data_IF_754289177110
#
_entry.id   IF_754289177110
#
_cell.length_a   1.000
_cell.length_b   1.000
_cell.length_c   1.000
_cell.angle_alpha   90.00
_cell.angle_beta   90.00
_cell.angle_gamma   90.00
#
_symmetry.space_group_name_H-M   'P 1'
#
loop_
_entity.id
_entity.type
_entity.pdbx_description
1 polymer ?
#
# COMPACT_ATOMS: atom_id res chain seq x y z
N UNK A 1 20.46 34.54 7.85
CA UNK A 1 19.87 33.85 6.49
C UNK A 1 20.40 32.39 7.09
N UNK A 2 21.87 31.85 7.57
CA UNK A 2 22.16 30.65 7.48
C UNK A 2 21.61 29.84 8.65
N UNK A 3 21.29 30.29 9.70
CA UNK A 3 20.31 29.99 10.91
C UNK A 3 18.87 29.67 10.76
N UNK A 4 18.19 30.73 9.54
CA UNK A 4 16.77 30.29 8.85
C UNK A 4 16.84 28.56 8.21
N UNK A 5 17.81 28.80 7.49
CA UNK A 5 17.48 27.58 6.36
C UNK A 5 18.28 26.41 7.30
N UNK A 6 19.25 26.86 8.34
CA UNK A 6 19.50 25.79 9.20
C UNK A 6 18.19 25.07 10.19
N UNK A 7 17.25 25.76 10.70
CA UNK A 7 16.04 25.67 11.27
C UNK A 7 15.13 25.01 10.10
N UNK A 8 14.79 25.54 8.97
CA UNK A 8 14.23 24.46 8.23
C UNK A 8 14.25 23.17 7.70
N UNK A 9 15.48 23.07 7.98
CA UNK A 9 16.34 21.82 7.20
C UNK A 9 15.83 20.91 8.50
N UNK A 10 15.95 21.37 10.18
CA UNK A 10 15.91 20.20 10.70
C UNK A 10 14.33 20.30 11.05
N UNK A 11 13.73 20.92 10.74
CA UNK A 11 12.05 21.30 11.02
C UNK A 11 11.54 19.76 9.87
N UNK A 12 12.37 19.89 8.19
CA UNK A 12 11.82 18.94 7.51
C UNK A 12 11.98 17.57 8.28
N UNK A 13 13.49 17.23 8.51
CA UNK A 13 14.34 16.29 8.62
C UNK A 13 12.74 15.55 10.29
N UNK A 14 12.84 16.63 11.19
CA UNK A 14 11.91 16.00 11.75
C UNK A 14 10.06 15.73 10.92
N UNK A 15 9.84 15.87 10.58
CA UNK A 15 8.29 15.70 9.88
C UNK A 15 8.62 14.35 9.24
N UNK A 16 9.79 14.43 7.98
CA UNK A 16 10.10 12.74 7.21
C UNK A 16 10.38 12.30 8.37
N UNK A 17 11.05 11.83 9.49
CA UNK A 17 11.41 11.01 10.31
C UNK A 17 9.69 10.47 11.40
N UNK A 18 8.80 12.07 11.75
CA UNK A 18 7.90 11.34 12.01
C UNK A 18 6.69 10.49 11.12
N UNK A 19 6.57 11.08 9.94
CA UNK A 19 5.64 9.73 8.87
C UNK A 19 6.53 8.68 8.84
N UNK A 20 8.05 8.58 9.19
CA UNK A 20 8.37 7.28 8.78
C UNK A 20 7.96 6.24 9.78
N UNK A 21 8.41 6.60 11.01
CA UNK A 21 7.93 5.85 12.17
C UNK A 21 6.31 5.94 12.10
N UNK A 22 5.72 6.95 11.96
CA UNK A 22 4.06 6.72 11.88
C UNK A 22 3.83 5.48 10.55
N UNK A 23 4.48 5.84 9.89
CA UNK A 23 4.22 4.62 8.76
C UNK A 23 4.59 3.10 9.43
N UNK A 24 5.66 2.70 9.90
CA UNK A 24 6.17 1.73 10.11
C UNK A 24 5.25 1.55 11.24
N UNK A 25 4.67 1.85 12.50
CA UNK A 25 3.88 1.76 13.63
C UNK A 25 2.34 1.32 13.01
N UNK A 26 1.99 2.05 11.73
CA UNK A 26 0.85 1.68 11.23
C UNK A 26 0.93 0.36 10.72
N UNK A 27 1.75 0.11 9.58
CA UNK A 27 1.92 -1.40 8.95
C UNK A 27 2.19 -2.42 9.89
N UNK A 28 2.40 -2.50 11.11
CA UNK A 28 3.20 -3.25 11.91
C UNK A 28 2.01 -3.92 12.98
N UNK A 29 0.73 -2.69 12.81
CA UNK A 29 -0.11 -2.78 13.88
C UNK A 29 -1.60 -3.04 13.26
N UNK A 30 -1.53 -2.54 12.21
CA UNK A 30 -2.99 -2.60 11.16
C UNK A 30 -3.37 -4.05 10.84
N UNK A 31 -4.15 -4.58 11.24
CA UNK A 31 -4.44 -6.10 10.48
C UNK A 31 -4.57 -5.95 8.65
N UNK A 32 -5.08 -4.70 8.40
CA UNK A 32 -4.93 -4.33 6.81
C UNK A 32 -3.98 -4.66 6.03
N UNK A 33 -2.78 -4.77 6.38
CA UNK A 33 -1.70 -5.05 5.85
C UNK A 33 -1.32 -6.25 5.88
N UNK A 34 -1.17 -6.99 6.76
CA UNK A 34 -1.29 -8.68 6.65
C UNK A 34 -0.25 -8.71 7.51
N UNK A 35 0.40 -9.81 7.87
CA UNK A 35 1.32 -10.25 8.77
C UNK A 35 2.32 -11.55 8.34
N UNK A 36 3.00 -11.43 8.87
CA UNK A 36 4.64 -12.17 7.81
C UNK A 36 3.88 -13.51 7.76
N UNK A 37 4.40 -14.84 6.72
CA UNK A 37 3.15 -15.77 6.89
C UNK A 37 4.60 -16.37 7.70
N UNK A 38 3.52 -17.80 8.41
CA UNK A 38 4.66 -18.47 9.32
C UNK A 38 5.44 -19.81 9.00
N UNK A 39 6.04 -20.47 9.06
CA UNK A 39 6.82 -21.28 8.72
C UNK A 39 5.63 -22.62 8.59
N UNK A 40 4.82 -22.84 8.77
CA UNK A 40 3.38 -23.51 8.81
C UNK A 40 2.92 -23.18 7.02
N UNK A 41 2.77 -22.28 7.47
CA UNK A 41 1.72 -21.62 6.34
C UNK A 41 2.97 -21.49 5.17
N UNK A 42 4.22 -20.96 4.82
CA UNK A 42 4.79 -21.17 4.01
C UNK A 42 5.57 -22.85 3.65
N UNK A 43 5.36 -23.69 4.18
CA UNK A 43 5.78 -24.82 3.71
C UNK A 43 4.13 -25.36 2.77
N UNK A 44 3.27 -24.77 3.39
CA UNK A 44 1.78 -25.61 2.58
C UNK A 44 1.77 -24.60 1.34
N UNK A 45 1.94 -23.49 1.43
CA UNK A 45 2.00 -22.52 0.12
C UNK A 45 3.26 -23.00 -0.54
N UNK A 46 4.14 -23.26 -0.37
CA UNK A 46 5.15 -24.21 -1.74
C UNK A 46 4.84 -25.27 -2.07
N UNK A 47 3.34 -25.57 -2.13
CA UNK A 47 2.88 -26.88 -2.91
C UNK A 47 1.94 -26.17 -3.79
N UNK A 48 1.72 -24.51 -3.68
CA UNK A 48 0.62 -24.27 -4.55
C UNK A 48 2.03 -23.88 -5.91
N UNK A 49 1.40 -24.14 -7.17
CA UNK A 49 2.24 -23.90 -8.39
C UNK A 49 2.41 -22.25 -8.49
N UNK A 50 1.72 -21.67 -7.88
CA UNK A 50 1.75 -19.74 -8.43
C UNK A 50 2.49 -19.21 -7.25
N UNK A 51 3.22 -20.01 -5.94
CA UNK A 51 3.45 -19.51 -5.07
C UNK A 51 4.97 -19.60 -5.27
N UNK A 52 6.32 -18.65 -6.12
CA UNK A 52 7.33 -18.46 -5.80
C UNK A 52 8.21 -17.32 -5.46
N UNK A 53 9.14 -18.22 -4.85
CA UNK A 53 10.28 -16.86 -4.26
C UNK A 53 9.59 -16.21 -3.00
N UNK A 54 8.69 -17.24 -2.46
CA UNK A 54 8.31 -16.71 -0.72
C UNK A 54 7.00 -15.52 -1.43
N UNK A 55 6.82 -15.23 -2.50
CA UNK A 55 5.26 -14.54 -3.01
C UNK A 55 4.53 -14.99 -4.05
N UNK A 56 2.88 -14.77 -3.90
CA UNK A 56 2.75 -15.34 -5.38
C UNK A 56 2.50 -14.60 -6.44
N UNK A 57 2.68 -15.44 -7.72
CA UNK A 57 2.34 -14.78 -8.86
C UNK A 57 1.30 -15.22 -9.55
N UNK A 58 0.40 -13.76 -10.55
CA UNK A 58 -0.68 -14.05 -11.14
C UNK A 58 -0.24 -14.96 -12.08
N UNK A 59 -1.01 -16.39 -12.16
CA UNK A 59 -1.08 -17.20 -13.01
C UNK A 59 -1.85 -16.54 -14.42
N UNK A 60 -2.43 -15.62 -14.27
CA UNK A 60 -2.14 -14.87 -15.62
C UNK A 60 -1.94 -13.42 -15.60
N UNK A 61 -1.30 -12.93 -16.95
CA UNK A 61 -0.87 -11.66 -16.98
C UNK A 61 -1.98 -10.91 -16.68
N UNK A 62 -1.86 -10.27 -15.61
CA UNK A 62 -2.46 -9.15 -15.53
C UNK A 62 -1.33 -7.75 -15.58
N UNK A 63 -1.92 -7.11 -16.81
CA UNK A 63 -1.09 -5.35 -16.68
C UNK A 63 -0.87 -4.40 -15.43
N UNK A 64 -0.01 -4.24 -15.21
CA UNK A 64 0.18 -3.95 -13.98
C UNK A 64 0.75 -2.37 -14.39
N UNK A 65 0.77 -2.17 -15.49
CA UNK A 65 0.86 -0.77 -15.93
C UNK A 65 -0.38 0.39 -15.05
N UNK A 66 -0.24 0.87 -14.13
CA UNK A 66 -1.12 1.95 -13.90
C UNK A 66 -0.60 2.70 -14.40
N UNK A 67 -2.02 3.55 -15.10
CA UNK A 67 -2.06 5.32 -15.38
C UNK A 67 -2.39 6.24 -14.37
N UNK A 68 -1.75 6.51 -13.78
CA UNK A 68 -1.93 7.77 -12.56
C UNK A 68 -2.81 8.54 -13.04
N UNK A 69 -2.47 9.52 -13.76
CA UNK A 69 -3.50 10.62 -14.69
C UNK A 69 -4.69 10.06 -14.79
N UNK A 70 -5.16 9.02 -15.32
CA UNK A 70 -5.94 8.01 -15.50
C UNK A 70 -6.79 8.12 -14.29
N UNK A 71 -6.32 7.45 -13.19
CA UNK A 71 -7.01 7.31 -11.89
C UNK A 71 -7.42 8.75 -11.37
N UNK A 72 -6.54 9.36 -10.96
CA UNK A 72 -6.93 10.91 -10.44
C UNK A 72 -8.32 11.38 -11.38
N UNK A 73 -8.38 11.45 -12.83
CA UNK A 73 -9.73 11.71 -13.38
C UNK A 73 -10.05 10.85 -12.74
N UNK A 74 -10.40 10.01 -13.33
CA UNK A 74 -11.30 8.99 -13.14
C UNK A 74 -12.27 9.28 -11.33
N UNK A 75 -10.98 9.63 -10.37
CA UNK A 75 -11.64 9.77 -9.06
C UNK A 75 -12.14 10.68 -8.99
N UNK A 76 -11.67 12.40 -9.24
CA UNK A 76 -12.74 13.50 -9.17
C UNK A 76 -13.63 13.47 -10.16
N UNK A 77 -13.71 12.48 -11.37
CA UNK A 77 -15.21 12.30 -11.54
C UNK A 77 -16.45 12.06 -11.10
N UNK A 78 -17.71 12.61 -11.38
CA UNK A 78 -18.78 12.14 -10.95
C UNK A 78 -19.22 11.32 -11.79
N UNK A 79 -19.18 9.60 -11.40
CA UNK A 79 -19.85 8.68 -12.57
C UNK A 79 -20.94 7.92 -11.80
N UNK A 80 -22.04 7.83 -13.01
CA UNK A 80 -22.79 6.82 -11.71
C UNK A 80 -22.15 5.50 -11.96
N UNK A 81 -23.10 5.39 -10.76
CA UNK A 81 -23.30 3.46 -10.67
C UNK A 81 -22.17 3.29 -9.43
N UNK A 82 -21.58 3.97 -8.45
CA UNK A 82 -20.34 3.82 -7.83
C UNK A 82 -20.56 3.78 -6.52
N UNK A 83 -21.93 3.96 -5.88
CA UNK A 83 -22.70 3.28 -5.12
C UNK A 83 -23.67 2.43 -5.42
N UNK A 84 -23.83 1.06 -5.09
CA UNK A 84 -24.72 0.33 -5.11
C UNK A 84 -25.84 0.60 -4.93
N UNK A 85 -26.91 0.38 -5.83
CA UNK A 85 -28.18 1.38 -5.81
C UNK A 85 -29.64 0.48 -4.95
N UNK A 86 -28.82 -0.54 -3.89
CA UNK A 86 -29.87 -1.38 -2.57
C UNK A 86 -28.74 -2.30 -2.00
N UNK A 87 -29.18 -1.85 -0.31
CA UNK A 87 -27.89 -2.68 0.58
C UNK A 87 -28.42 -4.03 0.23
N UNK A 88 -27.52 -5.02 0.16
CA UNK A 88 -27.64 -6.85 0.21
C UNK A 88 -27.62 -7.44 1.63
N UNK A 89 -27.71 -6.58 2.61
CA UNK A 89 -27.85 -6.81 4.15
C UNK A 89 -29.39 -6.66 4.41
#
# INVERSE_FOLDING_TARGET
MKKVFKMIGITLSVIIGLIVISTILFISYSPQFGKNITKEQRKEYSKLENFKNGKFSNQHLSPMTVNYWKLIKEWTRKAPNRNPNKNIL
#
